data_IF_367525770674
#
_entry.id   IF_367525770674
#
_cell.length_a   1.000
_cell.length_b   1.000
_cell.length_c   1.000
_cell.angle_alpha   90.00
_cell.angle_beta   90.00
_cell.angle_gamma   90.00
#
_symmetry.space_group_name_H-M   'P 1'
#
loop_
_entity.id
_entity.type
_entity.pdbx_description
1 polymer ?
#
# COMPACT_ATOMS: atom_id res chain seq x y z
N UNK A 1 -6.71 31.28 -9.58
CA UNK A 1 -6.24 29.87 -10.22
C UNK A 1 -4.92 29.56 -10.05
N UNK A 2 -4.00 28.88 -9.50
CA UNK A 2 -2.93 28.73 -9.81
C UNK A 2 -2.62 28.51 -11.27
N UNK A 3 -1.19 29.73 -11.46
CA UNK A 3 -1.05 29.64 -12.94
C UNK A 3 0.00 28.39 -12.77
N UNK A 4 -0.07 27.30 -13.55
CA UNK A 4 1.27 26.41 -13.77
C UNK A 4 1.72 27.16 -15.35
N UNK A 5 3.42 26.62 -14.96
CA UNK A 5 3.87 26.70 -16.29
C UNK A 5 4.56 25.64 -17.05
N UNK A 6 4.44 25.81 -18.02
CA UNK A 6 5.21 24.76 -18.70
C UNK A 6 6.90 23.95 -18.50
N UNK A 7 6.67 22.91 -18.09
CA UNK A 7 7.85 22.39 -17.42
C UNK A 7 7.47 22.04 -15.87
N UNK A 8 6.50 22.29 -14.99
CA UNK A 8 6.59 22.32 -13.70
C UNK A 8 6.04 20.61 -13.56
N UNK A 9 6.25 20.58 -11.53
CA UNK A 9 6.31 19.10 -11.51
C UNK A 9 5.59 19.01 -10.25
N UNK A 10 4.26 17.99 -10.65
CA UNK A 10 2.91 18.83 -9.83
C UNK A 10 2.86 17.07 -9.63
N UNK A 11 2.02 16.79 -7.99
CA UNK A 11 1.57 16.05 -7.57
C UNK A 11 0.28 15.87 -8.41
N UNK A 12 -0.06 14.54 -8.73
CA UNK A 12 -1.47 14.76 -9.80
C UNK A 12 -2.37 13.86 -9.37
N UNK A 13 -2.05 12.58 -9.03
CA UNK A 13 -2.64 12.19 -7.49
C UNK A 13 -1.89 11.58 -6.56
N UNK A 14 -3.07 11.50 -5.90
CA UNK A 14 -2.46 10.91 -4.10
C UNK A 14 -3.22 9.59 -3.57
N UNK A 15 -2.97 8.73 -3.07
CA UNK A 15 -3.91 7.71 -2.31
C UNK A 15 -2.90 7.54 -0.91
N UNK A 16 -3.35 6.92 -0.45
CA UNK A 16 -2.73 5.91 0.81
C UNK A 16 -3.55 5.29 1.82
N UNK A 17 -3.16 4.71 2.99
CA UNK A 17 -3.27 4.19 4.19
C UNK A 17 -3.11 4.37 4.91
N UNK A 18 -3.45 5.32 6.45
CA UNK A 18 -2.89 6.56 7.23
C UNK A 18 -3.46 5.39 8.36
N UNK A 19 -2.99 5.74 9.86
CA UNK A 19 -3.66 5.42 11.03
C UNK A 19 -4.90 5.77 11.10
N UNK A 20 -5.61 5.09 11.35
CA UNK A 20 -7.49 5.01 11.55
C UNK A 20 -7.90 5.74 10.43
N UNK A 21 -7.14 5.50 9.43
CA UNK A 21 -7.63 6.07 7.99
C UNK A 21 -7.67 5.26 6.98
N UNK A 22 -8.62 4.92 6.02
CA UNK A 22 -8.97 4.07 4.81
C UNK A 22 -8.52 4.90 3.72
N UNK A 23 -8.18 5.95 3.81
CA UNK A 23 -8.49 6.74 2.85
C UNK A 23 -7.59 8.25 3.11
N UNK A 24 -7.19 8.88 1.88
CA UNK A 24 -6.43 10.58 2.40
C UNK A 24 -7.54 11.62 2.71
N UNK A 25 -9.13 11.73 2.67
CA UNK A 25 -10.08 12.44 3.21
C UNK A 25 -10.79 12.15 4.51
N UNK A 26 -10.49 10.56 4.62
CA UNK A 26 -10.92 10.16 6.28
C UNK A 26 -9.46 11.09 6.86
N UNK A 27 -8.90 10.45 6.79
CA UNK A 27 -7.32 10.93 6.96
C UNK A 27 -7.32 12.53 7.41
N UNK A 28 -7.66 12.89 6.72
CA UNK A 28 -7.72 14.99 6.51
C UNK A 28 -8.78 15.24 7.58
N UNK A 29 -10.14 14.62 7.75
CA UNK A 29 -11.35 14.47 8.52
C UNK A 29 -10.90 14.33 9.77
N UNK A 30 -9.98 13.46 10.38
CA UNK A 30 -9.08 13.03 11.67
C UNK A 30 -8.73 14.11 12.03
N UNK A 31 -7.53 14.52 11.06
CA UNK A 31 -6.89 15.48 11.33
C UNK A 31 -7.19 16.68 11.88
N UNK A 32 -8.22 17.00 11.20
CA UNK A 32 -9.37 18.79 11.01
C UNK A 32 -10.15 18.27 12.71
N UNK A 33 -10.46 17.38 13.02
CA UNK A 33 -11.08 17.07 14.15
C UNK A 33 -10.31 16.71 15.63
N UNK A 34 -8.82 16.97 15.19
CA UNK A 34 -7.94 16.36 16.42
C UNK A 34 -8.20 15.28 17.02
N UNK A 35 -8.25 13.89 15.97
CA UNK A 35 -8.35 12.85 16.29
C UNK A 35 -7.46 12.02 16.58
N UNK A 36 -6.72 11.63 18.14
CA UNK A 36 -5.76 10.66 18.21
C UNK A 36 -5.91 9.70 17.38
N UNK A 37 -5.33 9.00 16.47
CA UNK A 37 -4.73 8.15 15.78
C UNK A 37 -3.83 6.96 15.80
N UNK A 38 -3.59 7.19 17.37
CA UNK A 38 -2.39 6.46 17.92
C UNK A 38 -3.11 5.99 18.72
N UNK A 39 -3.27 4.73 18.71
CA UNK A 39 -4.67 3.60 19.47
C UNK A 39 -3.77 2.34 20.32
N UNK A 40 -4.67 2.08 21.62
CA UNK A 40 -3.55 1.10 22.34
C UNK A 40 -5.28 -0.14 22.34
N UNK A 41 -4.95 -0.87 21.64
CA UNK A 41 -5.96 -1.79 21.45
C UNK A 41 -5.63 -3.63 20.95
N UNK A 42 -6.32 -4.36 21.05
CA UNK A 42 -5.51 -5.54 20.57
C UNK A 42 -5.82 -6.33 18.85
N UNK A 43 -5.92 -5.39 18.33
CA UNK A 43 -6.39 -5.61 16.88
C UNK A 43 -5.39 -6.26 15.91
N UNK A 44 -4.10 -6.25 16.52
CA UNK A 44 -2.95 -6.82 15.90
C UNK A 44 -1.81 -7.55 16.84
N UNK A 45 -2.14 -7.30 18.12
CA UNK A 45 -1.28 -8.07 19.23
C UNK A 45 -1.35 -7.33 20.36
N UNK A 46 -0.98 -8.19 21.26
CA UNK A 46 -1.60 -7.64 22.90
C UNK A 46 -0.41 -6.40 23.15
N UNK A 47 -0.99 -5.14 23.71
CA UNK A 47 -0.42 -4.11 24.18
C UNK A 47 1.26 -4.74 24.98
N UNK A 48 2.22 -3.55 24.60
CA UNK A 48 3.30 -4.12 25.08
C UNK A 48 4.38 -5.64 25.02
N UNK A 49 3.81 -6.06 24.27
CA UNK A 49 4.15 -7.71 23.66
C UNK A 49 5.71 -7.14 23.30
N UNK A 50 6.60 -8.43 24.00
CA UNK A 50 8.43 -8.20 23.85
C UNK A 50 8.96 -6.88 23.69
N UNK A 51 7.84 -5.83 24.90
CA UNK A 51 9.08 -4.87 25.09
C UNK A 51 8.33 -3.53 24.24
N UNK A 52 7.12 -3.89 23.18
CA UNK A 52 7.05 -2.75 22.00
C UNK A 52 5.85 -1.97 22.74
N UNK A 53 5.68 -0.54 22.06
CA UNK A 53 4.68 0.26 22.79
C UNK A 53 3.50 -0.28 22.78
N UNK A 54 2.50 0.19 23.73
CA UNK A 54 1.35 0.00 23.78
C UNK A 54 0.50 0.71 23.06
N UNK A 55 0.38 1.59 22.71
CA UNK A 55 0.33 2.70 21.50
C UNK A 55 0.95 2.74 20.35
N UNK A 56 0.49 2.56 18.97
CA UNK A 56 1.32 2.66 18.14
C UNK A 56 -0.51 3.20 16.80
N UNK A 57 0.32 3.73 15.55
CA UNK A 57 -0.53 4.19 14.46
C UNK A 57 -0.83 2.66 13.69
N UNK A 58 -2.41 2.23 13.56
CA UNK A 58 -2.48 0.92 12.96
C UNK A 58 -3.24 1.18 11.85
N UNK A 59 -2.96 0.79 10.73
CA UNK A 59 -3.98 0.70 9.45
C UNK A 59 -5.33 -0.49 9.98
N UNK A 60 -6.30 0.07 9.17
CA UNK A 60 -7.66 -0.62 8.92
C UNK A 60 -7.36 -2.18 8.00
N UNK A 61 -8.08 -2.58 7.75
CA UNK A 61 -8.42 -4.08 6.84
C UNK A 61 -7.62 -4.47 6.41
N UNK A 62 -6.21 -4.60 6.81
CA UNK A 62 -5.30 -5.03 6.38
C UNK A 62 -5.43 -6.80 5.73
N UNK A 63 -6.77 -7.40 6.24
CA UNK A 63 -7.25 -8.64 5.14
C UNK A 63 -8.79 -8.63 3.97
N UNK A 64 -8.69 -7.36 3.68
CA UNK A 64 -9.19 -6.90 2.63
C UNK A 64 -8.23 -6.54 1.67
N UNK A 65 -8.23 -7.39 0.21
CA UNK A 65 -7.32 -7.08 -0.86
C UNK A 65 -8.84 -8.00 -2.12
N UNK A 66 -8.52 -6.96 -3.39
CA UNK A 66 -9.49 -7.86 -4.22
C UNK A 66 -8.22 -8.16 -5.77
N UNK A 67 -7.98 -10.00 -4.97
CA UNK A 67 -7.43 -10.68 -5.58
C UNK A 67 -7.48 -10.46 -7.22
N UNK A 68 -9.26 -10.61 -7.50
CA UNK A 68 -9.42 -11.00 -8.85
C UNK A 68 -9.52 -9.31 -9.70
N UNK A 69 -9.31 -8.70 -9.24
CA UNK A 69 -9.42 -7.27 -9.71
C UNK A 69 -7.85 -7.40 -10.49
N UNK A 70 -6.64 -7.68 -9.84
CA UNK A 70 -5.40 -7.97 -9.96
C UNK A 70 -5.08 -9.07 -10.45
N UNK A 71 -5.65 -9.65 -10.49
CA UNK A 71 -5.47 -11.43 -11.72
C UNK A 71 -4.77 -12.04 -10.97
N UNK A 72 -4.68 -11.89 -8.92
CA UNK A 72 -3.91 -12.84 -8.35
C UNK A 72 -4.97 -14.42 -8.05
N UNK A 73 -4.31 -15.17 -7.77
CA UNK A 73 -4.80 -16.16 -7.29
C UNK A 73 -5.45 -16.27 -6.01
N UNK A 74 -6.55 -16.87 -5.15
CA UNK A 74 -6.53 -16.44 -4.14
C UNK A 74 -5.39 -17.23 -2.94
N UNK A 75 -5.13 -18.26 -3.33
CA UNK A 75 -3.67 -18.99 -3.22
C UNK A 75 -2.50 -18.08 -2.93
N UNK A 76 -1.96 -17.45 -3.69
CA UNK A 76 -0.91 -16.77 -3.91
C UNK A 76 -1.33 -14.88 -3.16
N UNK A 77 -2.61 -14.65 -3.22
CA UNK A 77 -3.24 -13.59 -2.10
C UNK A 77 -3.15 -14.05 -0.79
N UNK A 78 -3.70 -15.31 -0.53
CA UNK A 78 -3.27 -15.44 1.13
C UNK A 78 -1.61 -15.32 1.51
N UNK A 79 -0.97 -15.79 0.90
CA UNK A 79 0.29 -15.66 1.31
C UNK A 79 1.48 -14.65 0.86
N UNK A 80 0.56 -13.27 0.05
CA UNK A 80 1.03 -12.19 -0.18
C UNK A 80 1.41 -11.35 1.07
N UNK A 81 2.71 -10.51 1.03
CA UNK A 81 3.10 -9.61 2.08
C UNK A 81 1.39 -8.55 2.20
N UNK A 82 1.20 -7.83 3.39
CA UNK A 82 -0.47 -7.19 3.32
C UNK A 82 0.46 -6.01 3.11
N UNK A 83 2.13 -5.84 2.60
CA UNK A 83 2.58 -3.96 2.40
C UNK A 83 1.85 -3.86 1.15
N UNK A 84 2.44 -5.61 0.42
CA UNK A 84 2.43 -5.45 -1.25
C UNK A 84 0.80 -5.47 -1.37
N UNK A 85 -0.03 -6.01 -0.93
CA UNK A 85 -1.45 -6.08 -1.31
C UNK A 85 -1.99 -4.13 -1.20
N UNK A 86 -1.70 -3.90 -0.15
CA UNK A 86 -2.05 -2.63 0.20
C UNK A 86 -1.13 -1.68 -1.31
N UNK A 87 0.14 -1.95 -1.41
CA UNK A 87 1.09 -0.90 -2.12
C UNK A 87 -0.05 -1.28 -3.46
N UNK A 88 -0.65 -1.98 -3.89
CA UNK A 88 -1.18 -2.61 -5.40
C UNK A 88 -2.64 -1.38 -5.31
N UNK A 89 -3.26 -1.74 -4.26
CA UNK A 89 -4.77 -0.99 -4.14
C UNK A 89 -4.33 0.18 -4.56
N UNK A 90 -3.32 0.82 -3.50
CA UNK A 90 -3.30 2.70 -2.99
C UNK A 90 -2.69 3.29 -4.68
N UNK A 91 -1.26 2.58 -5.21
CA UNK A 91 -1.06 2.33 -6.98
C UNK A 91 -2.13 2.47 -7.66
N UNK A 92 -2.95 1.98 -7.75
CA UNK A 92 -4.18 1.88 -8.70
C UNK A 92 -4.97 3.38 -8.13
N UNK A 93 -5.85 3.41 -6.98
CA UNK A 93 -6.42 4.23 -6.59
C UNK A 93 -5.32 5.83 -7.13
N UNK A 94 -3.73 6.04 -6.95
CA UNK A 94 -3.56 7.34 -6.91
C UNK A 94 -3.92 7.61 -8.76
N UNK A 95 -3.69 6.33 -9.58
CA UNK A 95 -4.03 7.11 -10.78
C UNK A 95 -5.36 7.02 -11.40
N UNK A 96 -5.99 6.46 -10.64
CA UNK A 96 -7.39 6.97 -10.70
C UNK A 96 -7.28 8.36 -10.38
N UNK A 97 -7.22 8.88 -9.50
CA UNK A 97 -7.20 10.09 -8.57
C UNK A 97 -6.76 11.08 -9.54
N UNK A 98 -5.16 11.21 -10.24
CA UNK A 98 -4.77 11.34 -11.26
C UNK A 98 -5.42 11.84 -12.70
N UNK A 99 -6.65 11.01 -12.53
CA UNK A 99 -7.55 10.69 -14.03
C UNK A 99 -6.29 9.96 -15.19
N UNK A 100 -5.44 9.33 -14.83
CA UNK A 100 -4.83 8.32 -15.86
C UNK A 100 -5.41 7.26 -15.44
N UNK A 101 -6.10 6.49 -16.66
CA UNK A 101 -5.90 5.28 -17.42
C UNK A 101 -4.94 4.07 -17.24
N UNK A 102 -4.21 3.02 -16.49
CA UNK A 102 -3.47 2.28 -15.92
C UNK A 102 -3.18 1.60 -17.18
N UNK A 103 -4.13 1.51 -18.13
CA UNK A 103 -3.86 0.80 -19.75
C UNK A 103 -3.15 1.56 -20.46
N UNK A 104 -2.80 3.02 -20.80
CA UNK A 104 -2.22 4.17 -21.24
C UNK A 104 -0.67 3.86 -21.05
N UNK A 105 -0.08 3.56 -19.54
CA UNK A 105 1.00 3.58 -19.13
C UNK A 105 1.60 2.80 -19.57
N UNK A 106 1.28 1.32 -20.56
CA UNK A 106 1.61 0.50 -21.14
C UNK A 106 2.83 1.27 -21.96
N UNK A 107 4.03 1.00 -22.56
CA UNK A 107 5.30 1.79 -23.17
C UNK A 107 5.66 2.80 -22.63
N UNK A 108 4.88 3.45 -21.65
CA UNK A 108 5.21 4.82 -21.56
C UNK A 108 6.41 5.47 -20.48
N UNK A 109 7.63 6.04 -20.37
CA UNK A 109 8.62 6.46 -20.08
C UNK A 109 8.25 6.84 -18.56
N UNK A 110 7.35 5.68 -17.57
CA UNK A 110 6.63 6.09 -16.35
C UNK A 110 8.21 5.56 -15.55
N UNK A 111 8.47 6.48 -14.41
CA UNK A 111 9.54 5.50 -13.34
C UNK A 111 8.79 5.27 -12.37
N UNK A 112 9.20 3.92 -11.28
CA UNK A 112 8.13 3.71 -10.44
C UNK A 112 9.73 3.36 -9.32
N UNK A 113 9.20 4.30 -7.81
CA UNK A 113 10.15 4.45 -7.22
C UNK A 113 9.25 3.80 -5.64
N UNK A 114 9.81 2.97 -5.10
CA UNK A 114 9.31 2.31 -4.00
C UNK A 114 10.25 2.03 -2.61
N UNK A 115 10.04 2.56 -1.07
CA UNK A 115 10.99 2.62 -0.39
C UNK A 115 10.21 1.17 0.60
N UNK A 116 10.99 0.19 0.67
CA UNK A 116 10.23 -0.70 1.75
C UNK A 116 11.44 -0.87 3.35
N UNK A 117 11.28 -0.50 4.31
CA UNK A 117 12.00 -0.91 5.31
C UNK A 117 12.22 -2.29 5.66
N UNK A 118 11.31 -3.00 6.24
CA UNK A 118 11.31 -4.44 6.47
C UNK A 118 9.63 -5.14 6.00
N UNK A 119 9.98 -6.32 5.82
CA UNK A 119 8.74 -7.19 5.33
C UNK A 119 8.74 -8.54 6.38
N UNK A 120 7.78 -8.76 6.78
CA UNK A 120 7.56 -10.15 7.66
C UNK A 120 7.09 -11.35 7.13
N UNK A 121 6.96 -11.57 5.41
CA UNK A 121 7.13 -12.43 4.32
C UNK A 121 8.46 -12.89 3.94
N UNK A 122 9.21 -12.03 4.28
CA UNK A 122 10.42 -12.75 4.09
C UNK A 122 11.43 -13.88 5.09
N UNK A 123 11.12 -13.97 6.15
CA UNK A 123 10.94 -15.18 7.22
C UNK A 123 10.09 -16.62 6.93
N UNK A 124 9.00 -16.04 6.08
CA UNK A 124 7.90 -16.98 5.97
C UNK A 124 8.68 -18.27 4.65
N UNK A 125 8.98 -17.08 3.37
CA UNK A 125 9.70 -17.69 2.24
C UNK A 125 10.88 -17.69 2.14
N UNK A 126 11.75 -17.61 3.61
CA UNK A 126 12.94 -18.32 3.62
C UNK A 126 13.11 -19.44 3.86
N UNK A 127 11.56 -19.93 4.91
CA UNK A 127 11.90 -21.60 5.21
C UNK A 127 10.70 -22.42 4.23
N UNK A 128 10.23 -22.30 2.66
CA UNK A 128 10.02 -22.56 1.72
C UNK A 128 10.64 -22.92 0.27
N UNK A 129 10.95 -23.74 -0.32
CA UNK A 129 12.30 -24.57 -1.16
C UNK A 129 11.67 -23.44 -2.66
N UNK A 130 10.48 -23.22 -2.56
CA UNK A 130 9.92 -22.13 -4.08
C UNK A 130 9.63 -20.86 -3.69
N UNK A 131 10.53 -19.72 -3.11
CA UNK A 131 10.76 -18.89 -3.16
C UNK A 131 10.59 -17.96 -4.41
N UNK A 132 10.78 -18.79 -5.61
CA UNK A 132 11.03 -17.97 -6.76
C UNK A 132 9.78 -17.06 -7.41
N UNK A 133 8.86 -17.48 -6.50
CA UNK A 133 7.72 -16.80 -7.02
C UNK A 133 7.18 -15.60 -7.03
N UNK A 134 7.35 -14.98 -5.86
CA UNK A 134 6.86 -13.73 -5.54
C UNK A 134 7.73 -12.60 -6.01
N UNK A 135 9.69 -12.94 -6.18
CA UNK A 135 10.02 -11.99 -7.00
C UNK A 135 10.02 -11.56 -8.21
N UNK A 136 9.55 -13.03 -8.89
CA UNK A 136 8.39 -13.13 -10.34
C UNK A 136 7.47 -12.22 -10.35
N UNK A 137 6.42 -11.97 -9.66
CA UNK A 137 5.10 -11.44 -9.50
C UNK A 137 5.46 -9.47 -9.38
N UNK A 138 6.35 -9.29 -8.32
CA UNK A 138 6.80 -8.21 -8.54
C UNK A 138 7.45 -7.27 -9.88
N UNK A 139 8.56 -8.10 -10.52
CA UNK A 139 8.57 -7.65 -11.86
C UNK A 139 8.23 -7.55 -12.98
N UNK A 140 6.82 -8.78 -12.83
CA UNK A 140 5.52 -8.61 -13.62
C UNK A 140 4.68 -7.67 -13.82
N UNK A 141 4.76 -7.35 -12.66
CA UNK A 141 3.74 -6.18 -12.55
C UNK A 141 3.90 -4.86 -13.09
N UNK A 142 5.62 -4.30 -13.08
CA UNK A 142 6.52 -3.35 -13.26
C UNK A 142 7.25 -3.23 -14.52
N UNK A 143 6.86 -4.59 -15.22
CA UNK A 143 8.19 -4.87 -16.56
C UNK A 143 7.00 -5.11 -17.96
N UNK A 144 5.88 -5.39 -17.60
CA UNK A 144 4.61 -5.43 -18.48
C UNK A 144 4.13 -4.19 -19.56
#
# INVERSE_FOLDING_TARGET
>A
MPTYFEGDIVISGISGRLPESSNIEEFKENLMKGTDMVTEDERRWKPGLYGSPSRFGKLKNLHSFDASFFKISPKQAHVMDPQLRIMLEVTHEALIDAGVNPSTLKKSRTGVFIGVSTSDANDFWKTKPDGKYILKLIVKIFTR
#
